data_IF_299680360275
#
_entry.id   IF_299680360275
#
_cell.length_a   1.000
_cell.length_b   1.000
_cell.length_c   1.000
_cell.angle_alpha   90.00
_cell.angle_beta   90.00
_cell.angle_gamma   90.00
#
_symmetry.space_group_name_H-M   'P 1'
#
loop_
_entity.id
_entity.type
_entity.pdbx_description
1 polymer ?
#
# COMPACT_ATOMS: atom_id res chain seq x y z
N UNK A 1 32.27 3.33 17.13
CA UNK A 1 32.46 2.34 16.14
C UNK A 1 31.57 2.72 14.73
N UNK A 2 32.53 2.75 13.75
CA UNK A 2 31.78 2.95 12.31
C UNK A 2 30.98 1.82 12.02
N UNK A 3 29.70 1.64 11.49
CA UNK A 3 29.01 0.81 11.11
C UNK A 3 29.61 0.64 9.95
N UNK A 4 29.82 -1.28 9.48
CA UNK A 4 30.11 -1.15 8.47
C UNK A 4 29.23 -0.93 7.48
N UNK A 5 29.53 -0.86 6.16
CA UNK A 5 28.88 -0.59 5.07
C UNK A 5 27.60 -1.67 4.65
N UNK A 6 26.92 -1.65 4.06
CA UNK A 6 26.06 -2.51 3.50
C UNK A 6 27.10 -3.52 2.81
N UNK A 7 26.63 -4.88 2.83
CA UNK A 7 27.60 -6.17 2.55
C UNK A 7 27.69 -5.91 0.75
N UNK A 8 28.36 -5.97 -0.28
CA UNK A 8 28.61 -5.97 -1.28
C UNK A 8 27.61 -7.30 -2.09
N UNK A 9 26.92 -7.01 -3.37
CA UNK A 9 26.06 -7.97 -3.87
C UNK A 9 26.68 -9.01 -3.84
N UNK A 10 26.39 -10.06 -3.13
CA UNK A 10 26.37 -11.46 -2.67
C UNK A 10 26.91 -12.18 -4.83
N UNK A 11 28.08 -13.18 -4.46
CA UNK A 11 28.14 -13.86 -6.14
C UNK A 11 27.15 -14.04 -6.93
N UNK A 12 27.44 -13.39 -8.18
CA UNK A 12 26.34 -13.52 -9.39
C UNK A 12 25.64 -14.82 -9.38
N UNK A 13 24.61 -15.33 -9.01
CA UNK A 13 24.02 -16.69 -8.99
C UNK A 13 22.68 -16.49 -8.22
N UNK A 14 22.70 -16.30 -7.29
CA UNK A 14 21.34 -15.77 -6.41
C UNK A 14 20.38 -14.89 -6.90
N UNK A 15 18.80 -15.43 -6.52
CA UNK A 15 18.33 -13.93 -6.97
C UNK A 15 18.00 -13.52 -5.49
N UNK A 16 17.87 -14.03 -4.71
CA UNK A 16 17.38 -13.39 -3.57
C UNK A 16 18.76 -13.18 -2.49
N UNK A 17 19.24 -11.75 -2.24
CA UNK A 17 19.94 -11.25 -1.28
C UNK A 17 20.04 -11.79 -0.21
N UNK A 18 20.82 -12.29 0.94
CA UNK A 18 20.84 -12.97 2.34
C UNK A 18 20.25 -11.65 3.00
N UNK A 19 20.40 -10.28 3.05
CA UNK A 19 19.60 -10.01 3.67
C UNK A 19 18.22 -10.12 3.43
N UNK A 20 17.48 -9.87 2.69
CA UNK A 20 16.08 -10.44 2.28
C UNK A 20 15.58 -11.68 2.76
N UNK A 21 16.35 -12.23 2.63
CA UNK A 21 16.10 -13.55 3.31
C UNK A 21 16.49 -14.56 4.37
N UNK A 22 17.08 -12.90 5.30
CA UNK A 22 17.50 -12.54 7.17
C UNK A 22 16.32 -11.97 7.67
N UNK A 23 15.38 -11.45 6.50
CA UNK A 23 14.57 -10.28 7.41
C UNK A 23 13.35 -11.15 8.11
N UNK A 24 13.03 -10.82 9.57
CA UNK A 24 12.15 -11.62 10.48
C UNK A 24 10.55 -10.99 9.79
N UNK A 25 9.75 -12.26 9.55
CA UNK A 25 8.04 -12.09 8.55
C UNK A 25 7.78 -11.61 10.18
N UNK A 26 6.60 -10.80 9.56
CA UNK A 26 5.59 -10.37 10.63
C UNK A 26 5.00 -11.00 10.98
N UNK A 27 4.35 -10.94 12.14
CA UNK A 27 3.03 -12.19 13.23
C UNK A 27 1.74 -11.94 12.55
N UNK A 28 1.28 -13.30 12.33
CA UNK A 28 0.28 -13.61 11.49
C UNK A 28 -0.84 -14.08 12.35
N UNK A 29 -2.12 -13.73 12.61
CA UNK A 29 -2.72 -14.11 13.18
C UNK A 29 -4.28 -14.76 12.46
N UNK A 30 -4.91 -15.52 13.30
CA UNK A 30 -5.89 -16.50 12.99
C UNK A 30 -7.24 -16.74 13.94
N UNK A 31 -8.24 -15.39 14.43
CA UNK A 31 -9.01 -15.21 14.74
C UNK A 31 -9.93 -16.52 14.81
N UNK A 32 -10.62 -16.17 15.96
CA UNK A 32 -12.02 -17.42 15.75
C UNK A 32 -13.05 -16.47 15.75
N UNK A 33 -14.43 -17.29 15.34
CA UNK A 33 -15.41 -15.93 14.60
C UNK A 33 -15.60 -15.56 15.65
N UNK A 34 -15.78 -15.95 16.99
CA UNK A 34 -16.15 -15.00 18.07
C UNK A 34 -14.78 -14.02 18.11
N UNK A 35 -13.41 -13.74 18.17
CA UNK A 35 -12.88 -12.87 18.16
C UNK A 35 -12.82 -11.93 16.52
N UNK A 36 -13.04 -12.35 16.06
CA UNK A 36 -13.70 -11.71 14.53
C UNK A 36 -14.67 -10.73 14.94
N UNK A 37 -15.13 -10.86 15.91
CA UNK A 37 -16.96 -10.16 16.14
C UNK A 37 -16.29 -8.79 15.84
N UNK A 38 -15.86 -8.33 16.85
CA UNK A 38 -14.98 -6.91 17.39
C UNK A 38 -13.61 -7.06 16.99
N UNK A 39 -13.65 -6.29 15.44
CA UNK A 39 -12.35 -5.63 15.53
C UNK A 39 -11.40 -4.83 16.25
N UNK A 40 -12.16 -3.92 16.90
CA UNK A 40 -10.76 -3.08 18.04
C UNK A 40 -10.65 -3.76 19.07
N UNK A 41 -11.39 -4.94 19.66
CA UNK A 41 -10.93 -5.14 20.75
C UNK A 41 -9.86 -6.77 20.61
N UNK A 42 -10.19 -7.33 18.82
CA UNK A 42 -9.19 -7.92 18.62
C UNK A 42 -7.85 -7.15 18.51
N UNK A 43 -7.79 -6.07 18.07
CA UNK A 43 -6.46 -5.51 17.58
C UNK A 43 -5.94 -5.43 18.86
N UNK A 44 -6.72 -4.77 19.77
CA UNK A 44 -5.58 -4.40 21.07
C UNK A 44 -5.43 -5.68 21.65
N UNK A 45 -6.13 -6.78 21.54
CA UNK A 45 -5.74 -7.71 21.65
C UNK A 45 -4.04 -8.63 21.02
N UNK A 46 -4.05 -8.11 19.98
CA UNK A 46 -2.84 -8.57 19.11
C UNK A 46 -1.78 -8.06 19.48
N UNK A 47 -1.75 -6.60 19.53
CA UNK A 47 -1.03 -5.21 19.73
C UNK A 47 0.22 -5.51 20.68
N UNK A 48 0.13 -6.38 21.49
CA UNK A 48 1.41 -6.61 22.46
C UNK A 48 1.97 -7.57 21.60
N UNK A 49 2.07 -8.22 20.81
CA UNK A 49 2.41 -9.29 20.21
C UNK A 49 3.00 -8.54 18.62
N UNK A 50 2.14 -7.68 17.95
CA UNK A 50 2.76 -6.92 17.08
C UNK A 50 3.27 -5.90 16.72
N UNK A 51 3.65 -5.29 18.06
CA UNK A 51 3.73 -3.89 18.75
C UNK A 51 5.62 -4.23 17.85
N UNK A 52 6.26 -4.99 18.16
CA UNK A 52 7.56 -4.93 17.93
C UNK A 52 8.72 -5.18 16.68
N UNK A 53 7.21 -5.83 15.52
CA UNK A 53 7.21 -5.36 14.24
C UNK A 53 6.70 -4.45 13.33
N UNK A 54 5.94 -3.50 14.24
CA UNK A 54 5.20 -2.33 13.35
C UNK A 54 4.31 -2.59 12.08
N UNK A 55 4.19 -4.24 12.05
CA UNK A 55 2.90 -4.41 11.10
C UNK A 55 2.45 -6.01 11.46
N UNK A 56 1.14 -6.41 11.23
CA UNK A 56 0.79 -7.84 11.28
C UNK A 56 -0.15 -8.20 9.95
N UNK A 57 -0.33 -9.38 10.03
CA UNK A 57 -1.45 -10.06 9.13
C UNK A 57 -2.39 -10.35 9.78
N UNK A 58 -4.14 -10.71 9.50
CA UNK A 58 -4.94 -11.35 10.21
C UNK A 58 -5.35 -11.72 8.75
N UNK A 59 -5.77 -13.04 8.93
CA UNK A 59 -6.32 -14.17 8.12
C UNK A 59 -7.59 -14.38 8.67
N UNK A 60 -8.74 -13.65 8.06
CA UNK A 60 -10.17 -13.65 8.36
C UNK A 60 -10.51 -15.21 8.40
N UNK A 61 -11.68 -15.39 9.54
CA UNK A 61 -12.06 -17.04 9.24
C UNK A 61 -13.19 -16.82 8.83
N UNK A 62 -13.13 -16.21 7.88
CA UNK A 62 -14.74 -16.01 6.66
C UNK A 62 -13.90 -16.00 5.33
N UNK A 63 -15.19 -16.10 4.54
CA UNK A 63 -15.20 -16.09 3.09
C UNK A 63 -14.58 -14.71 3.12
N UNK A 64 -14.09 -14.38 1.77
CA UNK A 64 -13.61 -12.92 0.72
C UNK A 64 -14.96 -12.94 0.37
N UNK A 65 -15.17 -11.57 0.29
CA UNK A 65 -16.57 -11.25 -0.17
C UNK A 65 -16.49 -11.76 -2.31
N UNK A 66 -17.55 -12.05 -2.79
CA UNK A 66 -18.02 -12.72 -4.00
C UNK A 66 -16.97 -11.65 -5.08
N UNK A 67 -16.25 -12.34 -5.77
CA UNK A 67 -15.69 -10.79 -6.74
C UNK A 67 -16.34 -10.31 -7.68
N UNK A 68 -17.62 -11.07 -8.01
CA UNK A 68 -18.80 -10.16 -9.20
C UNK A 68 -19.08 -9.11 -8.25
N UNK A 69 -19.53 -8.87 -6.88
CA UNK A 69 -19.93 -8.15 -6.21
C UNK A 69 -19.04 -7.37 -6.10
N UNK A 70 -17.95 -7.54 -5.34
CA UNK A 70 -16.88 -6.55 -5.28
C UNK A 70 -16.08 -5.48 -7.20
N UNK A 71 -16.19 -6.55 -8.01
CA UNK A 71 -16.13 -5.58 -9.18
C UNK A 71 -17.74 -4.54 -9.19
N UNK A 72 -18.75 -5.24 -9.14
CA UNK A 72 -19.30 -4.15 -9.32
C UNK A 72 -19.93 -2.97 -8.48
N UNK A 73 -19.39 -3.25 -6.63
CA UNK A 73 -19.15 -1.97 -5.61
C UNK A 73 -17.28 -0.98 -6.38
N UNK A 74 -16.81 -1.28 -6.93
CA UNK A 74 -15.56 -0.89 -7.54
C UNK A 74 -16.16 0.17 -8.53
N UNK A 75 -16.57 -0.12 -9.71
CA UNK A 75 -17.42 -0.20 -11.01
C UNK A 75 -18.24 1.30 -10.49
N UNK A 76 -19.35 0.99 -9.57
CA UNK A 76 -20.06 2.21 -8.22
C UNK A 76 -18.75 3.37 -8.13
N UNK A 77 -18.16 2.41 -7.57
CA UNK A 77 -16.54 3.97 -6.95
C UNK A 77 -15.93 4.95 -7.74
N UNK A 78 -15.94 4.21 -9.02
CA UNK A 78 -14.84 4.55 -9.79
C UNK A 78 -15.89 6.06 -10.89
N UNK A 79 -17.21 5.28 -11.23
CA UNK A 79 -18.35 6.00 -11.75
C UNK A 79 -18.94 6.98 -10.98
N UNK A 80 -18.16 7.61 -9.46
CA UNK A 80 -18.49 8.37 -8.67
C UNK A 80 -17.05 8.90 -8.48
N UNK A 81 -16.19 8.77 -9.60
CA UNK A 81 -14.92 9.99 -9.01
C UNK A 81 -15.23 10.83 -10.07
N UNK A 82 -15.18 12.22 -9.80
CA UNK A 82 -14.58 13.42 -10.49
C UNK A 82 -14.34 12.97 -12.26
N UNK A 83 -14.46 13.52 -13.49
CA UNK A 83 -14.17 13.32 -14.63
C UNK A 83 -14.26 14.69 -15.00
N UNK A 84 -13.17 15.46 -16.13
CA UNK A 84 -13.52 16.17 -16.71
C UNK A 84 -14.00 16.09 -18.39
N UNK A 85 -14.37 14.61 -18.71
CA UNK A 85 -14.82 14.12 -19.76
C UNK A 85 -16.21 13.55 -19.68
N UNK A 86 -17.59 13.26 -20.04
CA UNK A 86 -18.28 12.63 -19.93
C UNK A 86 -17.89 11.35 -19.66
N UNK A 87 -17.49 10.71 -18.67
CA UNK A 87 -16.77 9.07 -18.88
C UNK A 87 -18.11 8.13 -19.43
N UNK A 88 -17.62 7.19 -20.45
CA UNK A 88 -18.82 6.46 -21.25
C UNK A 88 -18.74 4.71 -20.23
N UNK A 89 -17.88 4.81 -19.21
CA UNK A 89 -17.28 3.86 -18.82
C UNK A 89 -16.86 4.28 -17.16
N UNK A 90 -16.79 3.43 -16.13
CA UNK A 90 -16.21 3.57 -14.61
C UNK A 90 -15.15 3.47 -14.67
N UNK A 91 -14.39 4.72 -14.61
CA UNK A 91 -12.39 5.06 -14.99
C UNK A 91 -12.11 5.64 -13.70
N UNK A 92 -10.97 4.96 -13.30
CA UNK A 92 -9.72 5.99 -12.32
C UNK A 92 -8.52 6.20 -12.73
N UNK A 93 -8.40 7.32 -12.32
CA UNK A 93 -6.88 8.30 -12.54
C UNK A 93 -5.64 7.52 -12.11
N UNK A 94 -4.62 7.33 -12.67
CA UNK A 94 -3.42 6.64 -12.35
C UNK A 94 -1.95 7.48 -12.65
N UNK A 95 -1.29 7.77 -11.69
CA UNK A 95 -0.13 8.38 -12.06
C UNK A 95 1.14 7.17 -12.46
N UNK A 96 1.90 7.56 -13.26
CA UNK A 96 3.36 7.16 -13.50
C UNK A 96 4.07 7.44 -12.14
N UNK A 97 4.66 6.45 -11.80
CA UNK A 97 5.73 6.01 -10.85
C UNK A 97 6.99 5.34 -11.42
N UNK A 98 8.15 6.00 -11.15
CA UNK A 98 9.71 5.40 -11.22
C UNK A 98 10.22 4.52 -10.31
N UNK A 99 10.69 3.81 -10.55
CA UNK A 99 10.92 2.50 -10.36
C UNK A 99 12.70 2.43 -10.70
N UNK A 100 13.46 3.04 -9.45
CA UNK A 100 15.15 3.12 -10.00
C UNK A 100 15.74 4.01 -9.60
N UNK A 101 16.43 4.61 -9.31
CA UNK A 101 17.55 5.95 -9.22
C UNK A 101 18.07 6.49 -10.56
N UNK A 102 17.92 7.77 -10.82
CA UNK A 102 18.20 8.72 -11.84
C UNK A 102 19.45 9.68 -11.54
N UNK A 103 20.67 8.90 -11.39
CA UNK A 103 22.01 9.79 -11.40
C UNK A 103 21.89 10.88 -11.69
N UNK A 104 21.61 11.60 -13.20
CA UNK A 104 22.02 12.42 -13.62
C UNK A 104 21.34 13.81 -13.91
N UNK A 105 19.72 13.46 -13.51
CA UNK A 105 18.95 14.87 -13.66
C UNK A 105 17.68 14.14 -12.57
N UNK A 106 17.55 15.40 -12.06
CA UNK A 106 15.88 15.40 -11.33
C UNK A 106 15.17 14.83 -12.11
N UNK A 107 14.47 14.07 -11.44
CA UNK A 107 13.24 13.48 -12.33
C UNK A 107 11.62 14.56 -12.30
N UNK A 108 11.39 14.85 -13.35
CA UNK A 108 10.14 15.57 -13.29
C UNK A 108 9.16 15.47 -11.95
N UNK A 109 8.94 16.21 -10.79
CA UNK A 109 8.01 16.16 -9.74
C UNK A 109 6.79 15.36 -10.43
N UNK A 110 6.59 13.98 -9.52
CA UNK A 110 5.95 12.89 -9.71
C UNK A 110 4.13 13.61 -9.27
N UNK A 111 3.48 13.94 -11.01
CA UNK A 111 2.28 14.91 -10.32
C UNK A 111 1.23 13.58 -9.44
N UNK A 112 0.82 13.78 -8.29
CA UNK A 112 -0.36 13.25 -7.73
C UNK A 112 -1.23 12.57 -8.70
N UNK A 113 -1.96 11.39 -8.39
CA UNK A 113 -2.60 10.46 -8.98
C UNK A 113 -4.05 11.45 -9.62
N UNK A 114 -4.53 12.01 -8.79
CA UNK A 114 -5.34 12.84 -8.58
C UNK A 114 -5.25 14.14 -10.31
N UNK A 115 -4.03 14.48 -10.27
CA UNK A 115 -3.52 15.54 -11.61
C UNK A 115 -3.41 15.12 -12.61
N UNK A 116 -3.33 13.33 -12.94
CA UNK A 116 -2.87 12.66 -13.78
C UNK A 116 -4.16 12.78 -14.79
N UNK A 117 -3.44 13.17 -15.91
CA UNK A 117 -4.82 12.99 -17.21
C UNK A 117 -4.83 11.40 -18.06
N UNK A 118 -4.45 10.35 -17.15
CA UNK A 118 -4.39 9.21 -17.51
C UNK A 118 -5.44 8.46 -16.95
N UNK A 119 -6.88 7.84 -17.32
CA UNK A 119 -7.65 6.89 -16.96
C UNK A 119 -7.75 6.23 -17.78
N UNK A 120 -8.12 5.06 -16.23
CA UNK A 120 -8.28 3.31 -16.84
C UNK A 120 -9.36 3.11 -16.77
N UNK A 121 -10.27 2.01 -17.46
CA UNK A 121 -11.16 1.02 -16.55
C UNK A 121 -10.00 0.07 -15.89
N UNK A 122 -11.04 -0.69 -15.16
CA UNK A 122 -10.73 -2.21 -14.57
C UNK A 122 -9.97 -2.88 -15.21
N UNK A 123 -10.43 -3.27 -16.38
CA UNK A 123 -10.00 -4.36 -17.88
C UNK A 123 -8.83 -3.63 -18.53
N UNK A 124 -8.58 -2.23 -18.97
CA UNK A 124 -7.75 -1.66 -19.63
C UNK A 124 -6.10 -1.54 -18.38
N UNK A 125 -6.68 -1.30 -16.89
CA UNK A 125 -5.63 -1.26 -16.14
C UNK A 125 -5.04 -2.88 -16.14
N UNK A 126 -5.58 -3.65 -16.09
CA UNK A 126 -5.61 -5.14 -16.15
C UNK A 126 -4.56 -5.59 -17.30
N UNK A 127 -4.88 -5.31 -18.42
CA UNK A 127 -4.39 -5.23 -19.78
C UNK A 127 -2.97 -4.64 -19.62
N UNK A 128 -3.05 -3.19 -19.14
CA UNK A 128 -1.74 -2.90 -18.94
C UNK A 128 -0.78 -3.43 -18.49
N UNK A 129 -1.06 -4.01 -16.98
CA UNK A 129 -0.40 -4.80 -16.11
C UNK A 129 0.51 -5.95 -16.59
N UNK A 130 -0.80 -6.48 -16.94
CA UNK A 130 0.24 -7.73 -18.09
C UNK A 130 0.89 -7.95 -19.62
N UNK A 131 0.49 -6.99 -19.93
CA UNK A 131 1.59 -6.06 -21.17
C UNK A 131 2.85 -5.61 -20.66
N UNK A 132 3.11 -5.03 -19.10
CA UNK A 132 4.14 -4.72 -19.14
C UNK A 132 5.19 -5.91 -18.45
N UNK A 133 5.05 -6.58 -17.71
CA UNK A 133 5.18 -7.49 -16.84
C UNK A 133 6.64 -8.31 -17.71
N UNK A 134 6.09 -9.02 -19.39
CA UNK A 134 7.66 -9.06 -19.94
C UNK A 134 8.41 -8.31 -19.77
N UNK A 135 8.10 -7.27 -20.73
CA UNK A 135 9.68 -5.77 -20.51
C UNK A 135 9.89 -5.64 -19.35
N UNK A 136 9.25 -5.68 -17.78
CA UNK A 136 9.99 -5.20 -17.18
C UNK A 136 11.06 -6.09 -16.44
N UNK A 137 10.26 -7.29 -16.44
CA UNK A 137 11.07 -8.62 -16.17
C UNK A 137 12.17 -9.04 -16.93
N UNK A 138 12.29 -8.60 -18.53
CA UNK A 138 13.17 -8.46 -18.96
C UNK A 138 14.54 -7.97 -18.79
N UNK A 139 13.94 -6.35 -18.74
CA UNK A 139 15.11 -5.40 -17.77
C UNK A 139 15.93 -6.06 -17.09
N UNK A 140 15.51 -6.64 -16.06
CA UNK A 140 16.25 -7.24 -15.10
C UNK A 140 16.84 -8.89 -15.24
N UNK A 141 17.03 -8.96 -17.17
CA UNK A 141 17.26 -10.38 -17.42
C UNK A 141 17.00 -11.96 -16.69
N UNK A 142 15.28 -11.40 -16.34
CA UNK A 142 14.70 -12.70 -15.95
C UNK A 142 13.43 -13.05 -17.40
N UNK A 143 13.64 -14.33 -18.08
CA UNK A 143 12.47 -14.27 -18.56
C UNK A 143 11.36 -14.35 -18.11
N UNK A 144 10.44 -14.15 -19.05
CA UNK A 144 8.65 -13.92 -18.50
C UNK A 144 8.29 -15.40 -18.66
N UNK A 145 8.50 -16.45 -18.25
CA UNK A 145 7.88 -17.89 -18.49
C UNK A 145 8.76 -18.23 -17.38
N UNK A 146 9.34 -17.69 -16.51
CA UNK A 146 10.57 -18.21 -15.07
C UNK A 146 9.12 -18.35 -14.43
N UNK A 147 8.68 -18.79 -13.08
CA UNK A 147 8.21 -19.23 -12.30
C UNK A 147 9.01 -18.15 -11.34
N UNK A 148 8.52 -17.48 -10.76
CA UNK A 148 8.86 -16.41 -9.64
C UNK A 148 7.94 -16.79 -8.26
N UNK A 149 8.66 -17.18 -7.16
CA UNK A 149 8.02 -16.98 -5.81
C UNK A 149 7.66 -15.58 -5.11
N UNK A 150 7.57 -15.22 -4.56
CA UNK A 150 6.67 -13.92 -3.43
C UNK A 150 8.60 -13.21 -3.22
N UNK A 151 9.39 -14.29 -3.05
CA UNK A 151 10.64 -13.62 -2.26
C UNK A 151 11.58 -13.35 -3.85
N UNK A 152 11.24 -13.81 -4.53
CA UNK A 152 11.90 -13.22 -5.46
C UNK A 152 11.26 -12.12 -6.60
N UNK A 153 9.96 -12.16 -6.64
CA UNK A 153 9.31 -10.74 -7.00
C UNK A 153 9.74 -9.51 -6.21
N UNK A 154 10.08 -9.65 -4.91
CA UNK A 154 10.69 -8.95 -3.91
C UNK A 154 12.53 -8.47 -3.99
N UNK A 155 13.23 -9.13 -4.31
CA UNK A 155 14.55 -9.07 -4.60
C UNK A 155 14.69 -8.89 -6.19
N UNK A 156 13.99 -8.94 -7.11
CA UNK A 156 13.84 -8.33 -8.51
C UNK A 156 13.28 -6.68 -8.30
N UNK A 157 12.52 -6.41 -7.35
CA UNK A 157 11.79 -4.92 -6.88
C UNK A 157 13.04 -4.32 -6.80
N UNK A 158 13.77 -4.56 -5.78
CA UNK A 158 14.67 -4.38 -4.78
C UNK A 158 15.91 -3.78 -5.97
N UNK A 159 16.67 -4.86 -6.81
CA UNK A 159 17.29 -4.92 -7.84
C UNK A 159 16.89 -3.73 -8.96
N UNK A 160 15.53 -3.78 -9.29
CA UNK A 160 14.97 -2.53 -10.19
C UNK A 160 15.10 -1.09 -9.59
N UNK A 161 15.16 -0.62 -7.92
CA UNK A 161 14.68 0.39 -7.41
C UNK A 161 16.68 0.68 -7.24
N UNK A 162 17.36 0.21 -7.11
CA UNK A 162 18.95 0.16 -7.37
C UNK A 162 19.67 0.38 -8.81
N UNK A 163 19.34 0.12 -10.16
CA UNK A 163 19.15 0.78 -11.13
C UNK A 163 19.24 1.86 -11.54
N UNK A 164 20.45 2.50 -12.47
CA UNK A 164 20.41 3.77 -12.74
C UNK A 164 19.74 3.77 -14.00
N UNK A 165 18.98 2.83 -14.68
CA UNK A 165 17.71 3.54 -15.08
C UNK A 165 16.46 2.84 -14.81
N UNK A 166 15.94 3.85 -14.75
CA UNK A 166 14.36 3.38 -13.72
C UNK A 166 13.56 3.07 -14.91
N UNK A 167 12.76 1.71 -14.56
CA UNK A 167 11.50 1.65 -15.08
C UNK A 167 9.99 2.68 -14.65
N UNK A 168 9.64 2.56 -15.69
CA UNK A 168 8.08 3.61 -15.16
C UNK A 168 6.97 2.04 -15.09
N UNK A 169 6.21 2.41 -14.11
CA UNK A 169 5.19 1.60 -13.74
C UNK A 169 3.82 2.78 -13.76
N UNK A 170 2.60 2.33 -13.65
CA UNK A 170 1.32 3.18 -13.59
C UNK A 170 0.56 2.21 -11.98
N UNK A 171 0.36 3.55 -11.30
CA UNK A 171 -0.41 3.29 -9.76
C UNK A 171 -1.36 4.02 -9.52
N UNK A 172 -1.96 3.55 -9.31
CA UNK A 172 -3.69 4.47 -9.05
C UNK A 172 -3.96 4.41 -7.23
N UNK A 173 -3.34 5.54 -6.30
CA UNK A 173 -3.40 5.36 -5.20
C UNK A 173 -4.64 6.30 -4.35
N UNK A 174 -5.02 6.36 -3.21
CA UNK A 174 -5.98 7.47 -2.85
C UNK A 174 -6.79 7.70 -3.58
N UNK A 175 -7.86 6.63 -3.93
CA UNK A 175 -9.09 6.96 -4.77
C UNK A 175 -10.25 6.50 -3.99
N UNK A 176 -10.88 7.67 -3.79
CA UNK A 176 -11.85 7.25 -2.89
C UNK A 176 -13.20 5.99 -3.13
N UNK A 177 -13.77 5.41 -2.56
CA UNK A 177 -14.50 4.13 -2.70
C UNK A 177 -14.61 2.80 -2.13
N UNK A 178 -14.82 2.21 -2.10
CA UNK A 178 -14.90 0.57 -1.71
C UNK A 178 -15.07 -0.74 -2.80
N UNK A 179 -14.50 -1.68 -2.48
CA UNK A 179 -14.74 -2.54 -2.97
C UNK A 179 -15.70 -3.48 -2.38
N UNK A 180 -16.23 -3.10 -0.59
CA UNK A 180 -16.92 -3.34 0.19
C UNK A 180 -18.65 -2.99 -0.12
N UNK A 181 -19.36 -3.40 -0.20
CA UNK A 181 -20.88 -3.01 -0.09
C UNK A 181 -21.44 -2.42 1.13
N UNK A 182 -22.49 -0.70 0.74
CA UNK A 182 -22.34 -0.03 1.99
C UNK A 182 -23.50 -0.30 2.73
N UNK A 183 -24.89 -1.67 2.47
CA UNK A 183 -25.02 -2.15 3.82
C UNK A 183 -24.73 -3.97 4.25
N UNK A 184 -24.82 -4.08 5.08
CA UNK A 184 -24.75 -5.25 5.58
C UNK A 184 -26.16 -5.88 4.59
N UNK A 185 -25.82 -6.92 4.40
CA UNK A 185 -26.72 -7.86 3.62
C UNK A 185 -28.01 -7.82 4.23
N UNK A 186 -29.29 -7.40 4.05
CA UNK A 186 -30.64 -8.08 5.26
C UNK A 186 -31.02 -9.67 4.95
N UNK A 187 -30.02 -10.03 3.99
CA UNK A 187 -30.43 -11.59 3.75
C UNK A 187 -29.85 -12.18 4.62
N UNK A 188 -30.60 -13.09 6.36
CA UNK A 188 -30.03 -13.93 6.71
C UNK A 188 -29.23 -15.24 5.99
N UNK A 189 -28.26 -15.78 6.68
CA UNK A 189 -27.95 -16.93 6.58
C UNK A 189 -27.63 -18.09 5.10
N UNK A 190 -26.55 -17.83 5.13
CA UNK A 190 -25.43 -19.01 4.37
C UNK A 190 -23.99 -18.61 4.31
N UNK A 191 -23.22 -17.22 3.47
CA UNK A 191 -22.33 -17.22 4.03
C UNK A 191 -21.95 -15.98 4.50
N UNK A 192 -21.20 -16.14 5.86
CA UNK A 192 -20.66 -14.56 6.01
C UNK A 192 -19.46 -14.46 5.45
N UNK A 193 -19.11 -13.12 4.80
CA UNK A 193 -17.97 -13.05 4.36
C UNK A 193 -17.69 -11.51 4.77
N UNK A 194 -16.09 -11.67 4.80
CA UNK A 194 -15.71 -10.17 5.15
C UNK A 194 -16.11 -8.68 5.08
N UNK A 195 -17.23 -8.88 4.45
CA UNK A 195 -17.57 -7.26 3.71
C UNK A 195 -19.17 -7.69 4.62
N UNK A 196 -19.28 -8.32 5.11
CA UNK A 196 -21.01 -8.27 6.04
C UNK A 196 -20.51 -8.52 7.63
N UNK A 197 -19.41 -8.50 7.97
CA UNK A 197 -18.60 -8.17 9.59
C UNK A 197 -18.15 -6.85 9.56
N UNK A 198 -18.22 -6.66 11.25
CA UNK A 198 -17.24 -5.08 11.52
C UNK A 198 -16.15 -4.82 10.53
N UNK A 199 -15.67 -5.96 10.13
CA UNK A 199 -14.17 -5.76 9.27
C UNK A 199 -14.18 -5.23 8.34
N UNK A 200 -15.60 -4.83 8.03
CA UNK A 200 -15.85 -4.11 6.23
C UNK A 200 -15.05 -2.56 6.56
N UNK A 201 -14.33 -2.29 5.92
CA UNK A 201 -13.73 -1.53 6.24
C UNK A 201 -13.94 -0.08 5.86
N UNK A 202 -15.30 -0.20 5.46
CA UNK A 202 -16.42 1.28 5.48
C UNK A 202 -17.27 1.85 5.95
N UNK A 203 -17.10 0.50 7.70
CA UNK A 203 -18.00 0.94 8.97
C UNK A 203 -17.08 0.57 10.09
N UNK A 204 -15.80 0.06 9.68
CA UNK A 204 -14.71 -0.44 10.89
C UNK A 204 -14.03 0.99 11.52
N UNK A 205 -14.21 2.29 10.68
CA UNK A 205 -13.49 3.00 11.85
C UNK A 205 -14.66 3.81 12.30
N UNK A 206 -15.46 3.59 12.89
CA UNK A 206 -16.74 3.75 13.20
C UNK A 206 -17.20 2.92 14.57
N UNK A 207 -16.74 1.72 14.04
CA UNK A 207 -16.42 0.49 15.04
C UNK A 207 -17.29 0.80 16.57
N UNK A 208 -17.29 -0.06 17.89
CA UNK A 208 -17.53 0.30 19.12
C UNK A 208 -16.06 0.25 19.95
N UNK A 209 -15.03 1.09 20.23
CA UNK A 209 -13.93 1.01 20.77
C UNK A 209 -12.86 2.07 19.81
N UNK A 210 -13.61 2.45 19.03
CA UNK A 210 -12.57 3.68 17.89
C UNK A 210 -13.11 5.09 18.61
N UNK A 211 -12.23 5.72 18.60
CA UNK A 211 -12.55 7.28 18.84
C UNK A 211 -12.83 8.14 16.95
N UNK A 212 -12.53 7.35 16.38
CA UNK A 212 -13.03 8.07 15.03
C UNK A 212 -14.64 8.18 14.99
N UNK A 213 -14.99 7.23 15.62
CA UNK A 213 -16.66 6.85 15.64
C UNK A 213 -17.41 8.75 15.84
N UNK A 214 -16.47 9.06 16.96
CA UNK A 214 -17.10 10.63 17.01
C UNK A 214 -16.56 11.77 16.04
N UNK A 215 -15.84 11.49 15.38
CA UNK A 215 -15.36 12.82 14.06
C UNK A 215 -16.48 13.07 13.23
N UNK A 216 -17.09 14.04 13.15
CA UNK A 216 -18.20 14.19 12.44
C UNK A 216 -18.43 14.25 11.05
N UNK A 217 -17.37 14.84 10.09
CA UNK A 217 -17.00 14.71 9.24
C UNK A 217 -16.72 13.35 8.46
N UNK A 218 -16.99 13.14 7.04
CA UNK A 218 -16.13 12.00 6.19
C UNK A 218 -14.94 12.53 5.77
N UNK A 219 -13.35 12.17 6.33
CA UNK A 219 -12.51 12.33 6.02
C UNK A 219 -12.13 10.76 5.09
N UNK A 220 -11.29 11.51 3.66
CA UNK A 220 -11.26 10.10 3.01
C UNK A 220 -9.77 9.99 3.30
N UNK A 221 -9.38 8.37 3.58
CA UNK A 221 -8.62 8.02 4.11
C UNK A 221 -8.28 7.31 5.89
N UNK A 222 -9.68 8.07 6.45
CA UNK A 222 -9.11 8.28 7.97
C UNK A 222 -10.64 7.75 8.29
N UNK A 223 -12.01 7.94 7.90
CA UNK A 223 -13.48 7.74 8.42
C UNK A 223 -13.98 6.72 7.13
N UNK A 224 -13.11 7.08 6.19
CA UNK A 224 -13.56 6.35 5.00
C UNK A 224 -12.85 6.07 3.93
N UNK A 225 -12.71 4.59 3.43
CA UNK A 225 -11.43 3.84 3.03
C UNK A 225 -11.35 4.22 1.57
N UNK A 226 -10.27 4.09 1.03
CA UNK A 226 -9.71 4.41 -0.21
C UNK A 226 -8.97 3.39 -0.78
N UNK A 227 -9.59 3.44 -2.28
CA UNK A 227 -8.72 2.27 -3.21
C UNK A 227 -7.18 2.35 -3.48
N UNK A 228 -6.68 1.00 -3.68
CA UNK A 228 -5.42 0.75 -4.33
C UNK A 228 -5.46 0.33 -5.42
N UNK A 229 -5.30 0.63 -6.60
CA UNK A 229 -5.21 -0.48 -8.02
C UNK A 229 -3.56 -0.30 -9.35
N UNK A 230 -3.09 -1.05 -8.49
CA UNK A 230 -1.92 -1.32 -8.64
C UNK A 230 -1.04 -2.69 -9.89
N UNK A 231 0.46 -2.63 -10.41
CA UNK A 231 0.78 -3.64 -11.17
C UNK A 231 1.91 -3.91 -10.30
N UNK A 232 2.60 -4.56 -11.34
CA UNK A 232 3.89 -5.21 -10.90
C UNK A 232 5.14 -3.74 -10.68
N UNK A 233 5.42 -4.08 -9.24
CA UNK A 233 6.36 -2.73 -8.95
C UNK A 233 6.04 -1.83 -8.83
N UNK A 234 4.53 -1.41 -9.13
CA UNK A 234 4.05 -0.18 -8.30
C UNK A 234 4.23 -0.41 -6.62
N UNK A 235 4.63 1.09 -6.22
CA UNK A 235 5.29 1.03 -4.48
C UNK A 235 4.69 2.06 -3.80
N UNK A 236 4.61 2.00 -2.52
CA UNK A 236 3.98 3.42 -1.57
C UNK A 236 5.53 3.35 -0.75
N UNK A 237 5.64 4.86 -0.66
CA UNK A 237 7.42 5.33 -0.13
C UNK A 237 6.98 4.79 1.20
N UNK A 238 8.32 4.91 2.34
CA UNK A 238 8.20 5.18 3.48
C UNK A 238 7.28 6.19 4.17
N UNK A 239 6.15 5.87 4.96
CA UNK A 239 5.35 6.79 5.57
C UNK A 239 4.66 6.50 7.00
N UNK A 240 4.36 7.48 7.47
CA UNK A 240 3.63 6.93 8.84
C UNK A 240 2.13 7.58 7.86
N UNK A 241 1.11 6.96 8.83
CA UNK A 241 -0.04 7.38 8.49
C UNK A 241 -0.60 9.02 9.30
N UNK A 242 -1.13 9.79 8.69
CA UNK A 242 -1.49 11.06 9.81
C UNK A 242 -2.32 11.10 11.10
N UNK A 243 -1.33 11.16 12.18
CA UNK A 243 -1.60 11.60 13.19
C UNK A 243 -1.63 10.45 14.12
N UNK A 244 -0.43 9.45 13.89
CA UNK A 244 -0.32 7.78 14.13
C UNK A 244 -1.42 7.10 14.10
N UNK A 245 -2.16 7.20 13.57
CA UNK A 245 -3.86 6.50 13.23
C UNK A 245 -3.01 5.22 12.89
N UNK A 246 -3.78 4.12 13.47
CA UNK A 246 -3.94 2.45 13.06
C UNK A 246 -4.09 2.59 11.40
N UNK A 247 -3.55 1.79 10.76
CA UNK A 247 -4.13 1.43 9.38
C UNK A 247 -4.61 0.24 9.20
N UNK A 248 -5.68 0.00 8.22
CA UNK A 248 -6.48 -0.99 7.84
C UNK A 248 -6.29 -1.49 6.64
N UNK A 249 -5.59 -2.22 6.08
CA UNK A 249 -5.52 -2.42 4.33
C UNK A 249 -6.10 -3.92 4.07
N UNK A 250 -6.81 -4.15 3.21
CA UNK A 250 -7.67 -5.37 2.65
C UNK A 250 -7.52 -5.95 1.00
N UNK A 251 -6.75 -6.57 0.68
CA UNK A 251 -6.64 -7.01 -0.41
C UNK A 251 -7.92 -7.88 -0.87
N UNK A 252 -8.49 -7.16 -1.79
CA UNK A 252 -9.77 -7.52 -2.43
C UNK A 252 -9.74 -8.80 -3.19
N UNK A 253 -8.05 -8.61 -4.35
CA UNK A 253 -8.23 -9.93 -5.40
C UNK A 253 -6.53 -9.13 -5.95
N UNK A 254 -5.63 -10.32 -6.67
CA UNK A 254 -4.75 -9.86 -7.64
C UNK A 254 -3.75 -10.33 -6.96
N UNK A 255 -2.14 -10.55 -7.40
CA UNK A 255 -1.33 -10.86 -6.89
C UNK A 255 -1.11 -10.16 -5.36
N UNK A 256 0.00 -10.93 -4.73
CA UNK A 256 0.60 -10.63 -3.60
C UNK A 256 1.03 -9.21 -3.82
N UNK A 257 0.59 -8.29 -2.04
CA UNK A 257 1.33 -6.77 -2.11
C UNK A 257 2.76 -7.70 -1.16
N UNK A 258 3.52 -6.88 -1.34
CA UNK A 258 4.87 -7.06 0.25
C UNK A 258 4.55 -5.86 0.83
N UNK A 259 5.02 -6.36 2.15
CA UNK A 259 5.21 -4.97 3.11
C UNK A 259 5.93 -4.88 3.88
N UNK A 260 6.87 -3.64 4.63
CA UNK A 260 8.17 -3.65 4.96
C UNK A 260 7.36 -2.83 6.57
N UNK A 261 8.00 -3.24 7.31
CA UNK A 261 7.42 -2.41 8.81
C UNK A 261 8.61 -2.33 9.38
N UNK A 262 8.16 -0.85 10.12
CA UNK A 262 9.42 -1.20 10.89
C UNK A 262 8.36 -0.48 12.28
N UNK A 263 9.23 -1.04 13.72
CA UNK A 263 8.37 -0.93 15.16
C UNK A 263 8.49 0.79 15.78
N UNK A 264 7.66 1.26 16.22
CA UNK A 264 7.30 2.37 16.75
C UNK A 264 8.47 2.82 17.41
N UNK A 265 8.93 1.87 18.18
CA UNK A 265 9.80 2.13 19.22
C UNK A 265 11.51 2.28 18.20
N UNK A 266 11.78 2.34 16.83
CA UNK A 266 12.93 2.34 16.41
C UNK A 266 12.17 3.52 14.88
N UNK A 267 11.37 3.89 15.58
CA UNK A 267 10.96 5.36 13.90
C UNK A 267 12.17 6.38 14.48
N UNK A 268 12.51 6.82 15.23
CA UNK A 268 13.56 8.13 15.41
C UNK A 268 15.01 7.39 14.63
N UNK A 269 15.14 5.98 14.90
CA UNK A 269 16.18 5.87 14.41
C UNK A 269 16.45 5.45 13.16
N UNK A 270 15.28 4.97 12.51
CA UNK A 270 14.85 4.62 11.02
C UNK A 270 15.12 5.92 10.20
N UNK A 271 14.56 7.45 10.56
CA UNK A 271 14.79 8.52 10.47
C UNK A 271 15.97 9.16 10.33
N UNK A 272 16.97 8.61 11.09
CA UNK A 272 17.96 9.16 11.16
C UNK A 272 19.16 8.18 10.08
N UNK A 273 18.85 6.90 9.96
CA UNK A 273 19.30 6.47 9.53
C UNK A 273 19.00 6.90 7.57
N UNK A 274 17.72 6.97 7.42
CA UNK A 274 16.80 7.72 6.29
C UNK A 274 17.87 9.43 5.82
N UNK A 275 17.66 9.83 6.99
CA UNK A 275 17.99 11.46 6.88
C UNK A 275 19.98 11.00 6.58
N UNK A 276 20.62 10.85 7.24
CA UNK A 276 22.33 10.01 7.33
C UNK A 276 22.80 9.15 5.67
N UNK A 277 22.01 8.14 5.56
CA UNK A 277 22.50 7.04 4.42
C UNK A 277 21.61 7.48 3.03
N UNK A 278 20.29 8.06 3.03
CA UNK A 278 19.21 7.92 2.12
C UNK A 278 19.47 9.28 1.25
N UNK A 279 19.79 10.45 2.19
CA UNK A 279 19.84 11.58 1.83
C UNK A 279 21.29 12.12 2.54
N UNK A 280 22.35 11.51 2.38
CA UNK A 280 24.08 11.67 2.69
C UNK A 280 24.04 13.22 3.78
N UNK A 281 22.75 13.14 4.53
CA UNK A 281 22.99 14.45 5.57
C UNK A 281 22.15 15.59 5.49
N UNK A 282 21.84 16.05 3.73
CA UNK A 282 20.96 16.90 3.11
C UNK A 282 19.78 16.81 4.17
N UNK A 283 19.52 17.81 4.48
CA UNK A 283 18.50 18.67 4.97
C UNK A 283 17.63 19.25 3.75
N UNK A 284 16.30 19.02 3.34
CA UNK A 284 15.45 19.77 2.81
C UNK A 284 15.23 20.77 3.39
N UNK A 285 15.35 22.06 3.07
CA UNK A 285 15.20 23.24 3.68
C UNK A 285 13.72 23.34 3.55
N UNK A 286 12.96 22.93 4.21
CA UNK A 286 11.99 23.41 4.15
C UNK A 286 11.69 25.57 4.16
N UNK A 287 11.17 25.90 3.09
CA UNK A 287 11.67 27.32 2.77
C UNK A 287 11.04 28.25 3.18
N UNK A 288 11.90 28.82 3.84
CA UNK A 288 10.55 30.43 4.69
C UNK A 288 10.87 30.64 2.80
N UNK A 289 9.29 30.82 2.64
CA UNK A 289 8.94 32.44 1.57
C UNK A 289 7.02 31.44 0.81
N UNK A 290 6.55 33.03 1.50
CA UNK A 290 5.18 33.32 0.73
C UNK A 290 4.37 32.34 -0.99
N UNK A 291 4.54 31.32 -0.79
CA UNK A 291 3.51 30.78 -1.48
C UNK A 291 2.39 30.36 -1.43
N UNK A 292 1.25 30.49 -2.24
CA UNK A 292 -0.22 29.63 -1.68
C UNK A 292 -0.17 28.95 -1.73
N UNK A 293 -0.60 27.73 -0.28
CA UNK A 293 -0.71 26.56 0.08
C UNK A 293 -0.79 25.63 -0.84
N UNK A 294 -0.24 25.13 -1.65
CA UNK A 294 -0.64 23.49 -2.27
C UNK A 294 0.24 23.02 -1.66
N UNK A 295 -0.82 21.84 -0.49
CA UNK A 295 0.05 20.55 0.34
C UNK A 295 -0.17 19.56 -0.96
N UNK A 296 1.51 19.90 -1.52
CA UNK A 296 2.27 18.52 -1.67
C UNK A 296 3.10 17.96 -0.51
N UNK A 297 2.05 17.23 -0.13
CA UNK A 297 2.81 16.53 1.18
C UNK A 297 3.33 15.46 0.67
N UNK A 298 5.31 16.14 0.20
CA UNK A 298 6.15 15.61 0.78
C UNK A 298 6.82 15.91 2.42
N UNK A 299 5.83 16.11 2.91
CA UNK A 299 6.34 16.04 4.75
C UNK A 299 6.56 14.45 5.39
N UNK A 300 7.84 13.59 5.21
CA UNK A 300 7.97 12.83 6.21
C UNK A 300 8.27 13.40 7.57
N UNK A 301 6.99 13.83 8.14
CA UNK A 301 6.63 13.26 9.46
C UNK A 301 6.58 12.43 9.99
N UNK A 302 7.82 12.30 10.99
CA UNK A 302 7.73 10.48 11.28
C UNK A 302 7.23 10.23 12.79
N UNK A 303 6.41 9.09 13.24
CA UNK A 303 6.58 8.28 13.99
C UNK A 303 5.52 6.67 13.86
N UNK A 304 5.99 5.95 13.76
CA UNK A 304 5.33 4.58 13.03
C UNK A 304 4.36 4.18 14.15
N UNK A 305 3.41 3.76 13.16
CA UNK A 305 2.39 3.16 13.31
C UNK A 305 1.89 1.62 12.81
N UNK A 306 1.13 0.45 13.26
CA UNK A 306 0.74 -0.76 12.93
C UNK A 306 0.00 -0.20 11.90
N UNK A 307 0.07 -0.75 10.44
CA UNK A 307 -0.51 -1.39 9.29
C UNK A 307 -0.60 -2.96 9.83
N UNK A 308 -2.27 -3.10 10.02
CA UNK A 308 -2.87 -4.67 9.88
C UNK A 308 -3.02 -4.90 8.93
N UNK A 309 -2.88 -5.64 7.60
CA UNK A 309 -3.17 -6.30 6.16
C UNK A 309 -3.81 -7.44 6.90
N UNK A 310 -5.04 -7.32 6.11
CA UNK A 310 -6.27 -8.42 6.14
C UNK A 310 -6.32 -9.22 4.64
#
# INVERSE_FOLDING_TARGET
>A
MPSSPPPPPGPSGELVPPWLRALPLAPEFHPTEAEFADPVAYILKIEPAAAPYGICKVVPPCAQPPRKTTLANLARSFSALPSSSPATAPSFPARHQYVGLYARRPLPAVQTAWLSARRYTLQQFESRAAAARGPLLARLGVPASKHLSPLDHDALFWRAAAADRPATVDYASDLPGSGFSSAPSSRAAAQRHVGDTAWNLRAAARSPGSLLRFARDEVPGVTTPMLYVAMLFSWFAWHVEDHDLHSLNYMHFGAAKTWYGVPRDAALAFEDVVRLRGYAGEVNPVGEADAPFVSTSSSVSSSAVLPIAM
#
